data_IF_445784079443
#
_entry.id   IF_445784079443
#
_cell.length_a   1.000
_cell.length_b   1.000
_cell.length_c   1.000
_cell.angle_alpha   90.00
_cell.angle_beta   90.00
_cell.angle_gamma   90.00
#
_symmetry.space_group_name_H-M   'P 1'
#
loop_
_entity.id
_entity.type
_entity.pdbx_description
1 polymer ?
#
# COMPACT_ATOMS: atom_id res chain seq x y z
N UNK A 1 14.70 -1.18 -11.96
CA UNK A 1 15.30 -1.17 -10.80
C UNK A 1 14.68 -2.18 -9.83
N UNK A 2 15.12 -2.34 -8.72
CA UNK A 2 14.58 -3.07 -7.60
C UNK A 2 14.31 -2.23 -6.70
N UNK A 3 13.57 -2.02 -5.83
CA UNK A 3 13.82 -0.96 -4.58
C UNK A 3 14.79 -1.14 -3.57
N UNK A 4 15.23 -0.60 -3.00
CA UNK A 4 16.42 -1.07 -1.66
C UNK A 4 15.46 -1.60 -0.72
N UNK A 5 14.57 -1.37 -0.22
CA UNK A 5 13.25 -2.07 1.14
C UNK A 5 13.62 -3.12 0.91
N UNK A 6 13.49 -4.07 -0.83
CA UNK A 6 13.59 -5.05 -0.55
C UNK A 6 14.58 -6.33 -0.63
N UNK A 7 15.50 -5.41 -0.53
CA UNK A 7 17.29 -5.72 -0.22
C UNK A 7 17.28 -5.56 0.93
N UNK A 8 16.90 -5.10 1.73
CA UNK A 8 16.99 -4.78 3.19
C UNK A 8 16.85 -5.88 4.08
N UNK A 9 16.54 -6.96 3.71
CA UNK A 9 15.96 -8.30 4.48
C UNK A 9 15.18 -7.46 5.58
N UNK A 10 14.47 -6.77 6.03
CA UNK A 10 14.23 -6.17 6.93
C UNK A 10 12.68 -6.60 6.99
N UNK A 11 11.73 -7.86 7.29
CA UNK A 11 10.59 -8.72 6.93
C UNK A 11 9.46 -7.59 6.93
N UNK A 12 9.18 -6.92 8.35
CA UNK A 12 8.67 -5.50 8.57
C UNK A 12 8.50 -4.93 7.60
N UNK A 13 9.56 -3.98 7.18
CA UNK A 13 9.17 -3.09 6.05
C UNK A 13 8.97 -3.28 4.73
N UNK A 14 9.41 -4.76 4.73
CA UNK A 14 8.65 -5.39 3.05
C UNK A 14 7.60 -5.71 3.32
N UNK A 15 7.19 -6.30 4.06
CA UNK A 15 5.51 -6.47 4.42
C UNK A 15 4.72 -5.19 4.62
N UNK A 16 4.89 -4.18 4.81
CA UNK A 16 4.79 -2.42 4.77
C UNK A 16 4.33 -2.42 3.60
N UNK A 17 5.72 -2.25 2.56
CA UNK A 17 5.86 -1.74 1.82
C UNK A 17 4.98 -2.47 0.51
N UNK A 18 4.90 -4.13 1.20
CA UNK A 18 4.02 -4.56 -0.10
C UNK A 18 2.87 -4.52 0.09
N UNK A 19 1.88 -4.08 1.15
CA UNK A 19 0.57 -3.83 1.39
C UNK A 19 0.78 -2.49 1.27
N UNK A 20 1.41 -1.90 1.29
CA UNK A 20 0.94 -0.04 0.58
C UNK A 20 0.78 0.16 -0.78
N UNK A 21 1.76 -1.17 -1.69
CA UNK A 21 1.96 -1.10 -2.92
C UNK A 21 0.66 -2.25 -3.71
N UNK A 22 0.26 -2.82 -2.60
CA UNK A 22 -1.06 -3.56 -3.41
C UNK A 22 -2.65 -2.09 -2.92
N UNK A 23 -2.28 -1.30 -2.21
CA UNK A 23 -3.36 -0.26 -1.97
C UNK A 23 -3.23 0.43 -3.16
N UNK A 24 -1.96 0.69 -3.10
CA UNK A 24 -1.69 1.85 -4.30
C UNK A 24 -2.07 1.45 -5.32
N UNK A 25 -1.91 0.04 -6.25
CA UNK A 25 -1.90 -0.74 -7.40
C UNK A 25 -3.90 -0.76 -7.39
N UNK A 26 -4.34 -1.04 -6.24
CA UNK A 26 -6.05 -1.33 -6.06
C UNK A 26 -6.52 -0.29 -6.34
N UNK A 27 -6.05 0.90 -5.94
CA UNK A 27 -6.56 3.00 -6.20
C UNK A 27 -6.36 2.65 -7.73
N UNK A 28 -5.47 2.58 -7.98
CA UNK A 28 -4.95 2.84 -9.48
C UNK A 28 -5.81 2.36 -10.77
N UNK A 29 -5.96 1.05 -10.36
CA UNK A 29 -6.47 -0.25 -11.33
C UNK A 29 -8.13 -0.22 -11.52
N UNK A 30 -8.28 -0.36 -9.69
CA UNK A 30 -9.78 -1.04 -9.06
C UNK A 30 -9.99 -0.41 -7.99
N UNK A 31 -10.30 0.97 -8.06
CA UNK A 31 -10.72 2.03 -6.49
C UNK A 31 -11.80 1.48 -6.26
N UNK A 32 -12.65 0.76 -6.59
CA UNK A 32 -13.90 0.56 -6.44
C UNK A 32 -13.76 -0.71 -5.57
N UNK A 33 -12.75 -1.56 -5.60
CA UNK A 33 -12.38 -2.54 -4.29
C UNK A 33 -11.91 -2.05 -2.94
N UNK A 34 -11.74 -0.53 -3.06
CA UNK A 34 -11.20 -0.01 -1.62
C UNK A 34 -12.87 0.27 -0.91
N UNK A 35 -13.83 0.30 -1.71
CA UNK A 35 -14.75 0.92 -1.51
C UNK A 35 -15.78 -0.29 -0.29
N UNK A 36 -15.68 -1.33 -0.73
CA UNK A 36 -15.99 -2.85 0.01
C UNK A 36 -15.30 -3.21 0.67
N UNK A 37 -13.64 -2.80 0.88
CA UNK A 37 -12.59 -3.11 1.95
C UNK A 37 -12.69 -2.55 3.36
N UNK A 38 -12.56 -3.34 4.61
CA UNK A 38 -12.29 -3.35 5.65
C UNK A 38 -10.78 -2.37 5.74
N UNK A 39 -10.72 -1.43 5.60
CA UNK A 39 -9.36 -0.55 5.47
C UNK A 39 -9.14 0.00 7.22
N UNK A 40 -7.72 -0.56 7.40
CA UNK A 40 -7.47 -0.46 8.96
C UNK A 40 -7.24 1.41 8.57
N UNK A 41 -7.22 2.30 9.93
CA UNK A 41 -7.19 3.77 9.71
C UNK A 41 -5.67 4.45 9.60
N UNK A 42 -4.45 3.49 8.93
CA UNK A 42 -3.63 3.75 8.48
C UNK A 42 -3.78 3.67 7.47
N UNK A 43 -4.21 2.36 6.72
CA UNK A 43 -4.80 2.55 5.27
C UNK A 43 -5.26 3.45 4.78
N UNK A 44 -6.54 3.96 5.55
CA UNK A 44 -7.18 5.50 5.03
C UNK A 44 -6.34 6.32 5.10
N UNK A 45 -5.44 6.32 6.04
CA UNK A 45 -4.03 7.53 6.09
C UNK A 45 -3.17 7.60 4.90
N UNK A 46 -2.94 6.27 4.55
CA UNK A 46 -1.82 5.92 3.68
C UNK A 46 -2.50 6.19 2.11
N UNK A 47 -3.57 6.53 1.89
CA UNK A 47 -4.67 6.45 0.58
C UNK A 47 -4.64 7.72 0.94
N UNK A 48 -5.08 8.28 1.39
CA UNK A 48 -5.13 9.81 1.44
C UNK A 48 -3.96 10.68 1.22
N UNK A 49 -2.34 10.31 1.80
CA UNK A 49 -1.33 10.92 1.54
C UNK A 49 -1.02 10.43 -0.64
N UNK A 50 -1.25 9.51 -0.87
CA UNK A 50 -1.26 8.93 -2.39
C UNK A 50 -2.60 10.22 -3.51
N UNK A 51 -3.55 10.14 -2.76
CA UNK A 51 -4.48 11.57 -3.51
C UNK A 51 -3.87 12.90 -3.84
N UNK A 52 -2.68 13.18 -2.55
CA UNK A 52 -2.94 14.52 -2.49
C UNK A 52 -1.65 15.19 -3.60
#
# INVERSE_FOLDING_TARGET
KVPDILLSGHHANIDKWRHEKALETTLKKRPELLLDAELSDRDKEYLKSIKK
#
